data_IF_505532590975
#
_entry.id   IF_505532590975
#
_cell.length_a   1.000
_cell.length_b   1.000
_cell.length_c   1.000
_cell.angle_alpha   90.00
_cell.angle_beta   90.00
_cell.angle_gamma   90.00
#
_symmetry.space_group_name_H-M   'P 1'
#
loop_
_entity.id
_entity.type
_entity.pdbx_description
1 polymer ?
#
# COMPACT_ATOMS: atom_id res chain seq x y z
N UNK A 1 -2.80 -66.66 41.95
CA UNK A 1 -2.35 -65.65 41.00
C UNK A 1 -3.15 -65.47 39.70
N UNK A 2 -3.21 -63.89 38.73
CA UNK A 2 -3.68 -64.28 37.80
C UNK A 2 -4.05 -62.09 37.81
N UNK A 3 -3.07 -61.27 37.43
CA UNK A 3 -3.34 -60.08 37.21
C UNK A 3 -3.58 -59.80 35.84
N UNK A 4 -4.82 -59.12 35.60
CA UNK A 4 -5.59 -58.42 34.12
C UNK A 4 -5.26 -56.92 34.25
N UNK A 5 -4.43 -56.72 32.94
CA UNK A 5 -4.03 -55.76 33.09
C UNK A 5 -5.20 -54.28 32.51
N UNK A 6 -4.73 -53.34 32.70
CA UNK A 6 -6.01 -52.11 32.33
C UNK A 6 -5.48 -51.85 30.61
N UNK A 7 -6.55 -51.82 29.59
CA UNK A 7 -6.00 -51.37 28.07
C UNK A 7 -7.00 -49.99 28.05
N UNK A 8 -6.05 -49.00 28.06
CA UNK A 8 -7.10 -47.67 27.86
C UNK A 8 -6.57 -47.88 26.36
N UNK A 9 -8.01 -47.03 25.50
CA UNK A 9 -7.87 -46.90 24.36
C UNK A 9 -7.68 -45.98 23.66
N UNK A 10 -6.68 -45.91 22.31
CA UNK A 10 -5.49 -44.86 22.27
C UNK A 10 -6.42 -44.71 21.35
N UNK A 11 -7.60 -44.21 20.54
CA UNK A 11 -8.39 -43.22 19.69
C UNK A 11 -8.39 -42.01 19.85
N UNK A 12 -8.52 -41.36 21.34
CA UNK A 12 -8.86 -40.03 21.53
C UNK A 12 -7.61 -39.18 21.31
N UNK A 13 -6.59 -39.42 21.22
CA UNK A 13 -5.01 -38.44 21.00
C UNK A 13 -5.06 -38.02 19.62
N UNK A 14 -5.01 -39.14 18.58
CA UNK A 14 -4.70 -38.91 17.16
C UNK A 14 -5.56 -37.40 16.93
N UNK A 15 -6.81 -37.53 17.13
CA UNK A 15 -7.73 -36.44 15.78
C UNK A 15 -7.27 -35.50 17.00
N UNK A 16 -6.74 -34.75 18.02
CA UNK A 16 -6.42 -33.26 18.27
C UNK A 16 -4.59 -33.31 17.63
N UNK A 17 -4.14 -34.37 17.57
CA UNK A 17 -3.05 -34.02 16.60
C UNK A 17 -3.38 -34.12 15.11
N UNK A 18 -3.69 -34.25 14.50
CA UNK A 18 -4.30 -34.56 13.35
C UNK A 18 -4.95 -33.12 12.95
N UNK A 19 -5.50 -32.27 13.71
CA UNK A 19 -6.44 -30.67 13.75
C UNK A 19 -5.27 -29.37 14.14
N UNK A 20 -4.08 -30.08 15.01
CA UNK A 20 -3.14 -29.15 15.33
C UNK A 20 -1.92 -29.31 13.60
N UNK A 21 -1.33 -30.57 13.53
CA UNK A 21 -0.89 -30.52 12.32
C UNK A 21 -1.17 -29.97 11.03
N UNK A 22 -2.45 -30.24 10.66
CA UNK A 22 -3.46 -29.42 9.69
C UNK A 22 -3.28 -27.72 9.77
N UNK A 23 -3.29 -27.22 10.70
CA UNK A 23 -2.58 -25.55 11.12
C UNK A 23 -1.28 -25.59 10.77
N UNK A 24 -0.74 -26.54 11.37
CA UNK A 24 0.70 -25.67 10.88
C UNK A 24 1.48 -26.04 9.50
N UNK A 25 0.92 -27.03 9.33
CA UNK A 25 0.98 -27.55 7.95
C UNK A 25 0.76 -25.99 6.59
N UNK A 26 -0.75 -25.32 6.85
CA UNK A 26 -0.93 -23.97 6.34
C UNK A 26 -0.23 -23.28 6.74
N UNK A 27 0.41 -23.30 7.99
CA UNK A 27 1.53 -22.27 8.11
C UNK A 27 3.28 -21.84 7.73
N UNK A 28 3.17 -23.36 7.48
CA UNK A 28 4.51 -23.17 6.12
C UNK A 28 4.56 -23.37 5.21
N UNK A 29 3.34 -23.35 4.61
CA UNK A 29 3.34 -22.65 3.12
C UNK A 29 2.94 -21.29 2.82
N UNK A 30 3.52 -20.38 3.34
CA UNK A 30 2.66 -19.32 3.58
C UNK A 30 4.33 -18.60 4.04
N UNK A 31 5.66 -18.89 4.33
CA UNK A 31 6.95 -17.81 4.28
C UNK A 31 7.35 -18.73 3.12
N UNK A 32 7.57 -18.31 2.00
CA UNK A 32 8.94 -18.65 0.76
C UNK A 32 9.61 -18.50 1.68
N UNK A 33 11.02 -19.53 1.45
CA UNK A 33 12.37 -19.37 1.70
C UNK A 33 12.40 -17.72 1.47
N UNK A 34 13.09 -17.21 2.25
CA UNK A 34 13.99 -16.08 2.37
C UNK A 34 14.97 -16.50 1.79
N UNK A 35 15.06 -16.16 0.46
CA UNK A 35 16.08 -16.36 -0.59
C UNK A 35 17.04 -15.03 -0.46
N UNK A 36 18.23 -15.43 0.87
CA UNK A 36 18.95 -14.64 0.92
C UNK A 36 20.31 -14.87 -0.16
N UNK A 37 19.95 -14.27 -1.14
CA UNK A 37 20.47 -14.34 -2.66
C UNK A 37 22.30 -14.22 -2.11
N UNK A 38 22.15 -15.83 -1.67
CA UNK A 38 24.34 -15.91 -2.03
C UNK A 38 24.45 -16.70 -3.27
N UNK A 39 23.71 -15.86 -4.51
CA UNK A 39 24.36 -16.62 -5.63
C UNK A 39 25.25 -16.54 -6.50
N UNK A 40 26.27 -16.48 -5.68
CA UNK A 40 27.56 -16.54 -6.17
C UNK A 40 28.46 -17.06 -4.97
N UNK A 41 29.04 -18.58 -5.00
CA UNK A 41 28.85 -19.26 -4.10
C UNK A 41 30.83 -18.92 -4.19
N UNK A 42 31.71 -17.88 -5.04
CA UNK A 42 33.31 -17.32 -5.17
C UNK A 42 33.49 -18.39 -5.76
N UNK A 43 32.44 -19.70 -6.33
CA UNK A 43 33.45 -20.75 -7.69
C UNK A 43 32.28 -20.09 -9.18
N UNK A 44 33.48 -19.56 -9.84
CA UNK A 44 32.70 -18.87 -10.81
C UNK A 44 32.07 -20.26 -11.72
N UNK A 45 30.67 -19.64 -12.63
CA UNK A 45 30.10 -21.41 -13.33
C UNK A 45 31.07 -21.72 -14.45
N UNK A 46 32.35 -21.24 -14.53
CA UNK A 46 33.07 -22.23 -15.00
C UNK A 46 33.99 -23.44 -14.44
N UNK A 47 34.31 -23.12 -13.36
CA UNK A 47 34.72 -24.30 -12.29
C UNK A 47 33.87 -25.18 -12.06
N UNK A 48 32.63 -24.82 -12.25
CA UNK A 48 31.65 -26.29 -11.53
C UNK A 48 31.47 -27.33 -12.48
N UNK A 49 32.30 -27.03 -14.00
CA UNK A 49 31.93 -28.63 -15.06
C UNK A 49 33.21 -29.43 -14.43
N UNK A 50 34.41 -28.70 -13.27
CA UNK A 50 35.33 -29.60 -13.32
C UNK A 50 35.88 -30.21 -11.94
N UNK A 51 35.08 -30.09 -11.16
CA UNK A 51 35.43 -30.20 -9.58
C UNK A 51 34.32 -30.95 -8.41
N UNK A 52 33.90 -31.71 -9.52
CA UNK A 52 33.20 -32.63 -8.38
C UNK A 52 33.70 -34.20 -8.44
N UNK A 53 34.80 -34.61 -8.06
CA UNK A 53 34.77 -35.99 -7.55
C UNK A 53 34.09 -36.51 -6.48
N UNK A 54 32.72 -36.42 -6.82
CA UNK A 54 31.99 -37.14 -4.92
C UNK A 54 32.66 -38.22 -4.41
N UNK A 55 33.40 -37.97 -3.18
CA UNK A 55 33.88 -39.48 -2.27
C UNK A 55 34.59 -39.07 -1.81
N UNK A 56 35.63 -37.24 -1.42
CA UNK A 56 36.50 -37.51 -0.24
C UNK A 56 36.14 -37.01 1.22
N UNK A 57 36.22 -37.90 1.83
CA UNK A 57 36.01 -37.45 3.25
C UNK A 57 36.20 -36.15 3.57
N UNK A 58 37.23 -35.31 3.54
CA UNK A 58 37.49 -33.68 3.45
C UNK A 58 36.85 -32.99 2.91
N UNK A 59 36.01 -33.50 1.54
CA UNK A 59 35.39 -32.08 1.26
C UNK A 59 33.59 -32.33 2.34
N UNK A 60 33.54 -33.54 2.49
CA UNK A 60 32.14 -33.92 3.10
C UNK A 60 32.09 -33.21 4.50
N UNK A 61 33.51 -32.69 5.19
CA UNK A 61 33.67 -32.00 6.32
C UNK A 61 33.37 -30.24 6.04
N UNK A 62 34.34 -30.50 4.41
CA UNK A 62 34.43 -28.61 4.48
C UNK A 62 32.38 -28.25 3.99
N UNK A 63 31.42 -29.41 3.89
CA UNK A 63 30.35 -29.11 3.13
C UNK A 63 29.68 -28.90 4.64
N UNK A 64 29.52 -30.13 5.06
CA UNK A 64 29.09 -29.96 6.17
C UNK A 64 29.98 -28.70 7.72
N UNK A 65 30.49 -27.96 7.37
CA UNK A 65 30.93 -26.75 7.98
C UNK A 65 30.00 -25.16 7.20
N UNK A 66 29.82 -25.77 5.72
CA UNK A 66 29.60 -25.14 5.31
C UNK A 66 27.71 -24.57 5.12
N UNK A 67 27.34 -26.41 5.83
CA UNK A 67 25.72 -25.85 6.11
C UNK A 67 25.42 -25.45 7.42
N UNK A 68 26.49 -25.59 8.16
CA UNK A 68 25.82 -25.95 9.93
C UNK A 68 26.63 -24.93 10.71
N UNK A 69 27.62 -24.63 10.11
CA UNK A 69 28.31 -23.58 11.53
C UNK A 69 28.53 -22.16 10.12
N UNK A 70 29.07 -22.01 8.85
CA UNK A 70 29.13 -20.83 8.35
C UNK A 70 27.99 -19.65 8.35
N UNK A 71 26.74 -20.42 8.85
CA UNK A 71 25.54 -19.89 8.61
C UNK A 71 25.39 -18.95 10.14
N UNK A 72 25.89 -19.34 10.66
CA UNK A 72 25.81 -18.90 12.37
C UNK A 72 26.88 -18.04 12.64
N UNK A 73 27.56 -17.73 12.04
CA UNK A 73 29.43 -16.96 12.19
C UNK A 73 29.38 -15.72 11.92
N UNK A 74 27.73 -14.93 11.21
CA UNK A 74 27.18 -13.53 11.57
C UNK A 74 28.40 -12.84 10.56
N UNK A 75 28.78 -13.21 9.83
CA UNK A 75 29.15 -12.10 8.88
C UNK A 75 30.22 -12.20 7.70
N UNK A 76 30.09 -11.59 6.31
CA UNK A 76 30.47 -11.83 5.40
C UNK A 76 31.72 -12.20 4.80
N UNK A 77 32.05 -12.96 4.52
CA UNK A 77 33.54 -13.21 4.11
C UNK A 77 34.56 -12.15 3.27
N UNK A 78 35.50 -11.60 3.74
CA UNK A 78 35.98 -10.19 2.91
C UNK A 78 37.26 -11.34 1.90
N UNK A 79 37.03 -12.34 1.97
CA UNK A 79 37.99 -13.02 0.74
C UNK A 79 37.28 -13.94 0.05
N UNK A 80 37.68 -13.56 -2.03
CA UNK A 80 37.10 -14.30 -2.64
C UNK A 80 38.38 -15.27 -3.47
N UNK A 81 37.57 -16.58 -3.28
CA UNK A 81 36.51 -17.02 -2.72
C UNK A 81 36.70 -17.08 -1.45
N UNK A 82 35.95 -17.67 -0.33
CA UNK A 82 36.36 -17.91 0.83
C UNK A 82 37.02 -18.63 1.36
N UNK A 83 37.69 -18.83 1.99
CA UNK A 83 38.67 -19.49 3.24
C UNK A 83 38.15 -21.07 3.06
N UNK A 84 36.86 -21.33 2.86
CA UNK A 84 36.04 -22.93 2.72
C UNK A 84 36.13 -23.81 1.17
N UNK A 85 36.01 -22.56 0.45
CA UNK A 85 36.28 -22.65 -1.04
C UNK A 85 37.66 -22.92 -1.49
N UNK A 86 38.09 -21.67 -1.57
CA UNK A 86 39.71 -22.05 -1.50
C UNK A 86 39.89 -23.50 -1.24
N UNK A 87 39.70 -23.79 -0.11
CA UNK A 87 40.11 -25.25 0.79
C UNK A 87 39.32 -26.51 -0.65
N UNK A 88 38.03 -26.14 -0.86
CA UNK A 88 37.17 -27.21 -1.62
C UNK A 88 38.39 -27.29 -3.27
N UNK A 89 38.56 -25.85 -3.94
CA UNK A 89 39.17 -25.96 -4.94
C UNK A 89 40.83 -26.92 -4.91
N UNK A 90 41.44 -26.65 -3.80
CA UNK A 90 43.03 -26.88 -3.32
C UNK A 90 43.07 -28.67 -3.07
N UNK A 91 42.02 -28.64 -1.96
CA UNK A 91 41.64 -30.22 -1.89
C UNK A 91 41.26 -31.10 -3.14
N UNK A 92 40.72 -30.87 -4.22
CA UNK A 92 40.49 -31.44 -5.53
C UNK A 92 41.39 -31.75 -6.57
N UNK A 93 42.40 -30.30 -6.57
CA UNK A 93 43.07 -30.41 -7.32
C UNK A 93 44.72 -30.96 -7.30
N UNK A 94 45.41 -30.76 -6.06
CA UNK A 94 46.76 -31.48 -4.97
C UNK A 94 46.31 -32.65 -4.04
N UNK A 95 47.51 -33.38 -4.23
CA UNK A 95 47.78 -34.21 -2.83
C UNK A 95 47.24 -33.17 -1.56
N UNK A 96 47.07 -34.78 -0.86
CA UNK A 96 46.13 -34.10 0.76
C UNK A 96 47.34 -33.16 1.46
N UNK A 97 48.81 -33.61 1.36
CA UNK A 97 49.69 -32.28 2.28
C UNK A 97 49.60 -31.26 1.96
N UNK A 98 49.82 -31.23 0.67
CA UNK A 98 50.03 -29.79 -0.21
C UNK A 98 48.62 -29.17 0.07
N UNK A 99 47.53 -29.78 -0.17
CA UNK A 99 46.06 -28.86 -0.23
C UNK A 99 45.69 -28.69 1.21
N UNK A 100 46.34 -29.11 2.02
CA UNK A 100 46.06 -29.10 3.80
C UNK A 100 47.00 -27.51 4.15
N UNK A 101 48.23 -27.45 3.35
CA UNK A 101 49.37 -26.70 3.51
C UNK A 101 48.77 -25.25 3.16
N UNK A 102 48.53 -25.40 1.81
CA UNK A 102 47.64 -24.32 0.85
C UNK A 102 46.71 -23.98 1.90
N UNK A 103 45.64 -24.69 2.29
CA UNK A 103 44.47 -23.97 2.94
C UNK A 103 44.79 -23.34 4.41
N UNK A 104 45.94 -24.14 4.84
CA UNK A 104 46.27 -23.29 6.41
C UNK A 104 47.24 -22.01 6.16
N UNK A 105 47.64 -22.19 5.28
CA UNK A 105 48.70 -20.89 4.59
C UNK A 105 47.37 -19.82 4.63
N UNK A 106 46.55 -19.91 3.48
CA UNK A 106 45.17 -19.22 3.37
C UNK A 106 44.58 -18.80 4.67
N UNK A 107 44.27 -19.74 5.57
CA UNK A 107 43.54 -19.39 6.83
C UNK A 107 44.14 -18.11 7.58
N UNK A 108 45.45 -18.45 7.63
CA UNK A 108 46.08 -17.18 8.24
C UNK A 108 46.62 -16.07 7.90
N UNK A 109 46.09 -16.17 6.39
CA UNK A 109 46.51 -14.47 5.80
C UNK A 109 44.88 -13.86 5.74
N UNK A 110 43.93 -14.97 6.00
CA UNK A 110 42.59 -14.55 5.94
C UNK A 110 42.47 -13.32 6.50
N UNK A 111 42.01 -12.01 6.17
CA UNK A 111 41.14 -10.82 6.73
C UNK A 111 42.31 -9.89 7.17
N UNK A 112 43.95 -10.12 7.25
CA UNK A 112 45.10 -9.59 7.85
C UNK A 112 45.68 -8.60 6.81
N UNK A 113 45.54 -8.73 5.29
CA UNK A 113 46.57 -8.86 4.21
C UNK A 113 45.98 -7.59 3.49
N UNK A 114 44.77 -6.58 3.28
CA UNK A 114 44.02 -5.95 2.27
C UNK A 114 45.04 -5.40 1.45
N UNK A 115 45.77 -5.04 1.69
CA UNK A 115 47.18 -3.79 0.41
C UNK A 115 47.69 -4.69 0.04
N UNK A 116 47.77 -6.02 -0.42
CA UNK A 116 48.43 -6.81 -1.29
C UNK A 116 47.48 -7.57 -2.42
N UNK A 117 46.35 -7.51 -2.06
CA UNK A 117 45.01 -8.39 -3.01
C UNK A 117 44.69 -7.12 -3.70
N UNK A 118 44.19 -7.65 -4.86
CA UNK A 118 43.01 -6.91 -5.88
C UNK A 118 41.34 -7.27 -5.23
N UNK A 119 40.81 -6.10 -5.59
CA UNK A 119 39.21 -6.49 -4.78
C UNK A 119 38.36 -6.25 -6.10
N UNK A 120 37.52 -7.31 -5.69
CA UNK A 120 36.32 -8.12 -6.17
C UNK A 120 35.14 -7.49 -5.77
N UNK A 121 33.88 -7.31 -6.74
CA UNK A 121 32.96 -7.23 -5.93
C UNK A 121 31.67 -8.42 -6.56
N UNK A 122 32.45 -9.47 -6.87
CA UNK A 122 31.76 -10.77 -7.07
C UNK A 122 30.48 -11.39 -5.82
N UNK A 123 31.05 -11.21 -5.05
CA UNK A 123 29.90 -11.66 -3.78
C UNK A 123 29.14 -10.15 -3.55
N UNK A 124 29.32 -9.48 -4.23
CA UNK A 124 27.81 -8.09 -4.17
C UNK A 124 28.37 -7.43 -2.96
N UNK A 125 29.88 -7.53 -2.62
CA UNK A 125 30.77 -6.61 -1.71
C UNK A 125 31.68 -6.72 -1.94
N UNK A 126 32.80 -5.78 -1.68
CA UNK A 126 34.38 -5.77 -1.80
C UNK A 126 34.97 -6.64 -0.84
N UNK A 127 35.46 -7.87 -1.56
CA UNK A 127 36.35 -9.32 -1.47
C UNK A 127 37.41 -8.70 -1.36
N UNK A 128 38.29 -9.41 -0.97
CA UNK A 128 40.07 -9.15 -1.48
C UNK A 128 39.87 -10.76 -2.51
N UNK A 129 40.38 -10.84 -3.73
CA UNK A 129 40.73 -11.67 -4.59
C UNK A 129 42.16 -12.19 -3.86
N UNK A 130 41.77 -14.22 -4.03
CA UNK A 130 42.73 -14.79 -3.36
C UNK A 130 43.11 -16.02 -4.02
N UNK A 131 43.33 -16.29 -5.38
CA UNK A 131 43.45 -17.94 -5.88
C UNK A 131 44.61 -18.79 -5.89
N UNK A 132 44.28 -19.91 -5.55
CA UNK A 132 45.62 -20.77 -5.44
C UNK A 132 47.10 -20.30 -6.17
N UNK A 133 48.01 -20.46 -6.18
CA UNK A 133 49.07 -19.83 -6.65
C UNK A 133 49.61 -20.24 -7.83
N UNK A 134 48.42 -21.50 -8.06
CA UNK A 134 48.76 -21.91 -9.33
C UNK A 134 47.60 -22.07 -10.49
N UNK A 135 46.92 -20.52 -10.20
CA UNK A 135 45.86 -20.22 -10.86
C UNK A 135 45.44 -18.84 -11.11
N UNK A 136 45.75 -18.43 -12.16
CA UNK A 136 45.20 -16.65 -13.16
C UNK A 136 44.12 -16.84 -12.01
N UNK A 137 43.26 -15.48 -11.52
CA UNK A 137 42.35 -15.11 -11.92
C UNK A 137 41.27 -14.72 -12.76
N UNK A 138 40.11 -15.13 -13.35
CA UNK A 138 39.65 -14.16 -14.07
C UNK A 138 39.70 -12.77 -14.30
N UNK A 139 40.36 -12.31 -15.19
CA UNK A 139 40.11 -10.41 -15.16
C UNK A 139 38.98 -9.49 -14.78
N UNK A 140 37.37 -10.55 -15.35
CA UNK A 140 36.49 -9.94 -14.97
C UNK A 140 35.87 -9.61 -13.58
N UNK A 141 36.91 -10.26 -12.69
CA UNK A 141 36.80 -10.51 -11.19
C UNK A 141 37.54 -9.23 -10.55
N UNK A 142 38.28 -8.41 -11.21
CA UNK A 142 39.08 -7.44 -10.71
C UNK A 142 38.34 -6.42 -11.03
N UNK A 143 37.70 -5.60 -9.91
CA UNK A 143 37.07 -4.62 -9.64
C UNK A 143 38.24 -3.39 -10.17
N UNK A 144 36.87 -2.23 -11.60
CA UNK A 144 37.93 -1.15 -11.95
C UNK A 144 36.68 -0.29 -12.19
N UNK A 145 37.48 0.99 -11.15
CA UNK A 145 36.02 2.05 -10.98
C UNK A 145 35.32 2.40 -12.32
N UNK A 146 33.82 2.50 -12.43
CA UNK A 146 32.98 3.06 -13.56
C UNK A 146 33.69 4.13 -14.41
N UNK A 147 33.54 4.43 -15.51
CA UNK A 147 33.78 6.23 -15.94
C UNK A 147 32.17 6.20 -16.19
N UNK A 148 32.42 7.91 -15.78
CA UNK A 148 31.16 8.52 -15.95
C UNK A 148 30.88 8.97 -17.38
N UNK A 149 29.47 8.82 -17.81
CA UNK A 149 29.20 8.83 -18.83
C UNK A 149 28.18 10.18 -19.07
N UNK A 150 27.83 11.10 -19.92
CA UNK A 150 27.10 12.48 -20.06
C UNK A 150 26.44 12.68 -21.42
N UNK A 151 25.40 13.65 -21.34
CA UNK A 151 24.98 13.85 -22.35
C UNK A 151 24.80 15.34 -22.90
N UNK A 152 24.32 15.59 -24.36
CA UNK A 152 24.60 16.55 -24.77
C UNK A 152 23.56 17.93 -24.24
N UNK A 153 24.07 19.40 -23.88
CA UNK A 153 22.99 20.27 -23.48
C UNK A 153 22.51 21.15 -24.93
N UNK A 154 21.23 20.28 -24.83
CA UNK A 154 20.07 21.61 -26.07
C UNK A 154 19.35 22.30 -25.36
N UNK A 155 19.75 23.45 -25.67
CA UNK A 155 18.80 24.93 -25.26
C UNK A 155 17.61 25.16 -26.44
N UNK A 156 16.66 24.22 -26.25
CA UNK A 156 15.52 24.66 -27.00
C UNK A 156 15.00 25.95 -25.84
N UNK A 157 14.29 27.03 -26.40
CA UNK A 157 13.29 28.04 -25.73
C UNK A 157 12.11 27.65 -25.27
N UNK A 158 11.83 26.60 -24.27
CA UNK A 158 10.70 25.90 -23.76
C UNK A 158 10.66 27.27 -22.56
N UNK A 159 9.49 27.23 -23.31
CA UNK A 159 8.68 28.01 -21.89
C UNK A 159 8.73 27.07 -20.81
N UNK A 160 8.63 27.45 -19.84
CA UNK A 160 8.67 26.72 -18.40
C UNK A 160 7.29 26.00 -17.75
N UNK A 161 5.90 26.62 -18.41
CA UNK A 161 4.92 26.87 -18.45
C UNK A 161 4.07 25.42 -19.67
N UNK A 162 4.56 25.42 -20.66
CA UNK A 162 4.26 24.32 -21.61
C UNK A 162 5.16 22.94 -21.59
N UNK A 163 6.40 23.00 -20.43
CA UNK A 163 6.77 21.44 -20.17
C UNK A 163 5.91 21.59 -18.77
N UNK A 164 5.45 22.18 -18.11
CA UNK A 164 4.38 21.96 -16.96
C UNK A 164 3.39 21.44 -17.33
N UNK A 165 3.29 22.06 -18.08
CA UNK A 165 1.48 21.72 -19.01
C UNK A 165 1.56 20.00 -20.10
N UNK A 166 3.09 19.60 -20.33
CA UNK A 166 3.26 19.03 -20.54
C UNK A 166 3.36 17.47 -19.62
N UNK A 167 4.45 17.87 -18.72
CA UNK A 167 4.16 16.69 -17.53
C UNK A 167 2.67 16.54 -16.77
N UNK A 168 2.02 17.40 -16.81
CA UNK A 168 0.66 17.32 -16.46
C UNK A 168 -0.46 16.51 -16.91
N UNK A 169 -0.15 17.12 -18.28
CA UNK A 169 -0.73 16.06 -19.57
C UNK A 169 -0.11 14.82 -19.43
N UNK A 170 0.76 14.13 -19.20
CA UNK A 170 1.45 12.73 -19.16
C UNK A 170 0.84 12.52 -17.81
N UNK A 171 -0.07 12.84 -16.87
CA UNK A 171 -0.02 12.89 -15.88
C UNK A 171 0.97 12.60 -14.80
N UNK A 172 2.12 13.08 -14.66
CA UNK A 172 3.31 13.27 -14.34
C UNK A 172 3.35 14.43 -13.44
N UNK A 173 2.17 14.00 -12.02
CA UNK A 173 1.77 15.57 -11.39
C UNK A 173 3.23 15.80 -9.92
N UNK A 174 3.66 14.79 -9.99
CA UNK A 174 5.38 14.81 -9.29
C UNK A 174 6.02 16.04 -9.81
N UNK A 175 6.42 15.39 -11.13
CA UNK A 175 7.33 16.03 -12.15
C UNK A 175 6.77 17.63 -12.20
N UNK A 176 5.93 17.56 -12.66
CA UNK A 176 4.97 18.93 -12.68
C UNK A 176 5.28 19.69 -11.50
N UNK A 177 5.10 19.37 -10.26
CA UNK A 177 5.18 20.09 -9.05
C UNK A 177 6.38 19.96 -8.36
N UNK A 178 7.31 19.78 -9.10
CA UNK A 178 9.38 20.12 -8.89
C UNK A 178 9.26 21.08 -9.81
N UNK A 179 9.06 20.93 -11.28
CA UNK A 179 9.16 22.23 -12.06
C UNK A 179 8.71 23.41 -11.65
N UNK A 180 7.60 23.03 -11.14
CA UNK A 180 6.38 24.64 -10.57
C UNK A 180 7.36 24.95 -9.34
N UNK A 181 7.67 24.35 -8.38
CA UNK A 181 8.44 25.06 -7.33
C UNK A 181 10.01 25.67 -7.94
N UNK A 182 10.53 24.85 -8.85
CA UNK A 182 11.54 25.52 -9.58
C UNK A 182 11.35 26.83 -9.94
N UNK A 183 10.29 26.79 -10.89
CA UNK A 183 10.12 28.16 -11.49
C UNK A 183 9.72 29.58 -10.62
N UNK A 184 9.15 28.91 -9.42
CA UNK A 184 7.90 29.85 -8.21
C UNK A 184 9.92 30.30 -7.38
N UNK A 185 10.13 29.43 -7.18
CA UNK A 185 11.82 29.97 -6.28
C UNK A 185 12.50 30.86 -6.91
N UNK A 186 12.53 30.99 -8.45
CA UNK A 186 13.06 32.26 -9.00
C UNK A 186 12.19 32.99 -8.97
N UNK A 187 11.38 33.16 -8.13
CA UNK A 187 10.09 34.76 -8.06
C UNK A 187 9.62 35.14 -9.28
N UNK A 188 8.99 34.37 -9.63
CA UNK A 188 7.70 34.52 -10.80
C UNK A 188 6.29 34.93 -9.72
N UNK A 189 5.56 36.06 -10.16
CA UNK A 189 4.29 36.17 -9.41
C UNK A 189 3.48 36.03 -10.74
N UNK A 190 3.60 34.98 -11.73
CA UNK A 190 2.40 34.28 -12.39
C UNK A 190 1.52 33.37 -11.46
N UNK A 191 0.23 34.03 -11.65
CA UNK A 191 -0.99 32.84 -11.09
C UNK A 191 -0.63 31.84 -11.86
N UNK A 192 -0.61 31.68 -12.81
CA UNK A 192 -0.83 30.09 -13.36
C UNK A 192 0.22 28.99 -12.41
N UNK A 193 1.53 29.10 -12.60
CA UNK A 193 1.87 28.15 -11.38
C UNK A 193 1.14 27.93 -10.44
N UNK A 194 0.62 29.03 -9.49
CA UNK A 194 -0.06 28.71 -8.29
C UNK A 194 -1.37 27.78 -8.80
N UNK A 195 -2.14 28.07 -9.56
CA UNK A 195 -2.78 27.57 -9.99
C UNK A 195 -2.77 26.00 -10.31
N UNK A 196 -1.86 25.94 -10.85
CA UNK A 196 -0.84 24.23 -11.53
C UNK A 196 -0.75 23.65 -10.12
N UNK A 197 -0.15 24.56 -9.29
CA UNK A 197 0.36 23.90 -7.82
C UNK A 197 -0.25 23.02 -7.18
N UNK A 198 -1.36 23.71 -7.16
CA UNK A 198 -2.87 23.19 -6.37
C UNK A 198 -3.64 22.22 -7.39
N UNK A 199 -3.46 22.44 -8.82
CA UNK A 199 -4.47 21.14 -9.01
C UNK A 199 -3.28 19.49 -9.47
N UNK A 200 -1.56 19.86 -9.28
CA UNK A 200 -1.16 18.97 -8.69
C UNK A 200 -1.11 18.43 -7.37
N UNK A 201 -1.38 19.01 -6.47
CA UNK A 201 -2.02 18.59 -5.08
C UNK A 201 -3.06 17.57 -5.14
N UNK A 202 -3.88 18.25 -5.80
CA UNK A 202 -5.46 17.63 -5.94
C UNK A 202 -5.35 16.14 -6.80
N UNK A 203 -4.52 16.20 -7.79
CA UNK A 203 -4.10 14.93 -8.28
C UNK A 203 -2.91 13.94 -8.14
N UNK A 204 -2.44 14.30 -6.86
CA UNK A 204 -1.41 13.99 -5.99
C UNK A 204 -2.41 13.00 -4.63
N UNK A 205 -3.30 13.29 -4.19
CA UNK A 205 -4.20 13.02 -3.07
C UNK A 205 -3.03 13.87 -1.84
N UNK A 206 -2.82 14.77 -2.47
CA UNK A 206 -1.94 15.91 -1.64
C UNK A 206 -2.52 17.35 -1.11
N UNK A 207 -3.89 16.91 -0.98
CA UNK A 207 -4.76 18.36 -0.64
C UNK A 207 -4.68 18.97 0.45
N UNK A 208 -4.01 18.14 1.90
CA UNK A 208 -4.15 18.82 3.11
C UNK A 208 -2.51 19.98 2.98
N UNK A 209 -1.64 18.73 2.28
CA UNK A 209 -0.70 19.54 2.09
C UNK A 209 -0.28 20.96 1.13
N UNK A 210 -1.52 20.70 -0.10
CA UNK A 210 -1.73 22.08 -1.11
C UNK A 210 -2.64 22.91 -0.30
N UNK A 211 -3.15 22.92 1.00
CA UNK A 211 -3.93 23.93 1.23
C UNK A 211 -2.95 24.62 2.67
N UNK A 212 -1.83 23.98 2.70
CA UNK A 212 -0.73 24.19 4.06
C UNK A 212 -0.23 25.61 3.04
N UNK A 213 0.50 25.05 2.15
CA UNK A 213 1.00 25.70 1.20
C UNK A 213 0.49 27.04 0.77
N UNK A 214 -0.32 26.76 0.52
CA UNK A 214 -1.41 28.44 0.33
C UNK A 214 -1.22 28.84 1.35
N UNK A 215 -1.54 28.31 2.67
CA UNK A 215 -1.63 29.55 3.74
C UNK A 215 -0.27 30.34 4.70
N UNK A 216 0.83 29.42 4.03
CA UNK A 216 1.71 29.96 4.76
C UNK A 216 2.88 30.81 3.65
N UNK A 217 3.11 29.76 1.89
CA UNK A 217 3.68 30.07 0.85
C UNK A 217 3.25 31.61 -0.20
N UNK A 218 2.08 30.82 0.19
CA UNK A 218 1.70 31.80 -1.57
C UNK A 218 1.62 33.23 -1.23
N UNK A 219 2.24 33.74 -2.62
CA UNK A 219 1.76 35.48 -1.86
C UNK A 219 0.00 36.57 -2.11
N UNK A 220 0.13 37.61 -1.24
CA UNK A 220 -0.88 38.10 -0.65
C UNK A 220 -1.62 37.96 -2.51
N UNK A 221 -1.04 39.10 -3.02
CA UNK A 221 -1.59 39.53 -4.36
C UNK A 221 -2.49 37.84 -5.04
N UNK A 222 -1.54 36.61 -4.89
CA UNK A 222 -2.07 35.66 -5.44
C UNK A 222 -3.29 34.91 -4.55
N UNK A 223 -3.12 35.04 -3.51
CA UNK A 223 -4.35 34.66 -2.59
C UNK A 223 -5.78 35.15 -2.59
N UNK A 224 -5.83 36.10 -3.85
CA UNK A 224 -6.42 37.26 -3.91
C UNK A 224 -7.58 36.79 -5.34
N UNK A 225 -6.71 36.05 -6.04
CA UNK A 225 -7.19 35.35 -7.18
C UNK A 225 -8.19 34.57 -7.01
N UNK A 226 -9.17 34.65 -7.84
CA UNK A 226 -10.53 33.96 -8.30
C UNK A 226 -10.65 32.35 -8.73
N UNK A 227 -9.21 31.88 -9.45
CA UNK A 227 -9.10 30.70 -9.82
C UNK A 227 -8.02 29.68 -8.56
N UNK A 228 -7.36 30.71 -8.05
CA UNK A 228 -6.62 29.95 -7.43
C UNK A 228 -7.33 29.91 -6.06
N UNK A 229 -8.45 30.72 -5.22
CA UNK A 229 -9.82 30.59 -4.51
C UNK A 229 -10.49 29.34 -5.36
N UNK A 230 -10.81 29.57 -6.10
CA UNK A 230 -11.57 28.07 -6.52
C UNK A 230 -10.99 26.73 -6.06
N UNK A 231 -9.62 26.51 -7.18
CA UNK A 231 -8.95 25.72 -6.34
C UNK A 231 -8.77 25.29 -5.36
N UNK A 232 -8.37 26.33 -4.50
CA UNK A 232 -8.15 25.73 -3.07
C UNK A 232 -9.34 25.86 -2.17
N UNK A 233 -11.06 25.98 -2.94
CA UNK A 233 -11.89 25.48 -2.20
C UNK A 233 -12.54 24.35 -2.92
N UNK A 234 -11.95 23.65 -4.21
CA UNK A 234 -11.88 22.53 -4.18
C UNK A 234 -11.38 21.41 -3.30
N UNK A 235 -9.86 21.83 -3.04
CA UNK A 235 -8.67 21.15 -1.95
C UNK A 235 -9.91 20.55 -0.75
N UNK A 236 -10.41 22.21 -0.03
CA UNK A 236 -11.42 22.28 0.63
C UNK A 236 -12.16 21.04 1.04
N UNK A 237 -12.95 21.13 -0.33
CA UNK A 237 -14.19 19.93 -0.05
C UNK A 237 -13.93 18.62 -0.32
N UNK A 238 -12.60 18.61 -1.27
CA UNK A 238 -12.00 16.92 -1.70
C UNK A 238 -11.85 16.48 0.46
N UNK A 239 -11.19 17.44 0.83
CA UNK A 239 -11.08 16.99 2.68
C UNK A 239 -12.20 16.78 3.44
N UNK A 240 -13.09 17.28 2.74
CA UNK A 240 -14.75 17.25 3.54
C UNK A 240 -15.04 18.03 4.43
N UNK A 241 -13.73 19.61 4.37
CA UNK A 241 -13.77 20.88 5.08
C UNK A 241 -14.93 21.64 4.17
N UNK A 242 -16.06 21.05 4.34
CA UNK A 242 -17.44 21.86 3.74
C UNK A 242 -17.43 23.29 4.10
N UNK A 243 -17.21 24.10 5.07
CA UNK A 243 -17.18 24.98 6.14
C UNK A 243 -16.63 25.86 5.65
N UNK A 244 -14.92 25.64 5.31
CA UNK A 244 -13.94 26.18 5.00
C UNK A 244 -14.31 26.37 3.16
N UNK A 245 -14.72 25.47 2.65
CA UNK A 245 -15.07 25.66 0.73
C UNK A 245 -16.11 26.41 0.83
N UNK A 246 -17.01 26.18 1.67
CA UNK A 246 -18.12 27.60 1.32
C UNK A 246 -18.20 28.93 1.91
N UNK A 247 -16.92 29.24 3.03
CA UNK A 247 -16.59 30.44 3.40
C UNK A 247 -15.34 31.01 1.97
N UNK A 248 -14.64 30.27 1.54
CA UNK A 248 -14.11 30.53 0.31
C UNK A 248 -14.71 30.82 -0.84
N UNK A 249 -15.64 30.63 -0.94
CA UNK A 249 -16.46 30.57 -2.05
C UNK A 249 -17.27 31.95 -2.11
N UNK A 250 -17.94 32.09 -1.20
CA UNK A 250 -19.47 33.02 -1.12
C UNK A 250 -17.99 34.13 -0.72
N UNK A 251 -16.88 34.33 -0.83
CA UNK A 251 -16.43 35.95 -1.23
C UNK A 251 -17.04 36.68 -2.81
N UNK A 252 -16.50 37.61 -2.38
CA UNK A 252 -17.23 38.85 -3.29
C UNK A 252 -15.92 38.63 -4.98
N UNK A 253 -15.24 38.15 -4.76
CA UNK A 253 -14.10 37.95 -5.95
C UNK A 253 -14.56 37.37 -6.87
N UNK A 254 -15.42 36.69 -7.07
CA UNK A 254 -16.04 35.99 -8.28
C UNK A 254 -16.61 36.73 -9.30
N UNK A 255 -15.89 37.51 -10.00
CA UNK A 255 -16.52 38.33 -10.85
C UNK A 255 -16.41 38.01 -12.38
N UNK A 256 -15.60 36.83 -13.02
CA UNK A 256 -15.90 36.08 -14.35
C UNK A 256 -16.69 35.28 -14.78
N UNK A 257 -17.36 35.56 -15.37
CA UNK A 257 -18.77 34.46 -15.34
C UNK A 257 -18.51 33.09 -15.74
N UNK A 258 -17.23 32.45 -15.85
CA UNK A 258 -17.21 31.19 -15.59
C UNK A 258 -17.05 30.62 -14.16
N UNK A 259 -16.09 31.63 -13.37
CA UNK A 259 -15.41 31.23 -12.20
C UNK A 259 -16.84 31.40 -11.62
N UNK A 260 -17.87 32.44 -11.79
CA UNK A 260 -18.95 32.56 -10.65
C UNK A 260 -19.74 31.81 -10.87
N UNK A 261 -19.94 31.04 -12.26
CA UNK A 261 -20.48 29.48 -12.69
C UNK A 261 -20.06 28.36 -11.74
N UNK A 262 -18.71 28.26 -12.27
CA UNK A 262 -17.88 26.86 -11.19
C UNK A 262 -18.35 27.21 -9.49
N UNK A 263 -18.27 28.42 -9.19
CA UNK A 263 -18.28 29.02 -7.61
C UNK A 263 -19.77 28.52 -7.09
N UNK A 264 -20.76 28.91 -7.71
CA UNK A 264 -22.09 28.68 -7.47
C UNK A 264 -22.49 27.25 -7.62
N UNK A 265 -22.00 26.47 -8.56
CA UNK A 265 -22.35 24.77 -8.69
C UNK A 265 -21.65 24.28 -7.08
N UNK A 266 -20.12 24.59 -7.18
CA UNK A 266 -19.85 24.17 -5.89
C UNK A 266 -20.77 24.29 -4.39
N UNK A 267 -21.01 25.06 -4.26
CA UNK A 267 -21.69 25.56 -3.75
C UNK A 267 -22.97 24.88 -3.56
N UNK A 268 -23.45 24.48 -4.63
CA UNK A 268 -24.71 24.32 -4.41
C UNK A 268 -24.66 23.28 -4.18
N UNK A 269 -23.78 21.93 -4.58
CA UNK A 269 -23.23 20.58 -4.53
C UNK A 269 -22.71 20.28 -3.07
N UNK A 270 -22.19 21.56 -2.42
CA UNK A 270 -22.17 21.25 -0.76
C UNK A 270 -23.18 21.54 -0.34
N UNK A 271 -24.54 21.90 -0.40
CA UNK A 271 -25.91 22.44 0.08
C UNK A 271 -26.78 21.07 -0.10
N UNK A 272 -26.52 20.49 -1.33
CA UNK A 272 -26.50 18.82 -1.53
C UNK A 272 -26.05 18.26 -0.59
N UNK A 273 -24.73 17.72 -0.09
CA UNK A 273 -24.26 17.15 0.74
C UNK A 273 -24.63 17.46 2.06
N UNK A 274 -25.09 18.75 2.61
CA UNK A 274 -25.28 18.71 3.73
C UNK A 274 -27.02 18.81 3.81
N UNK A 275 -27.76 17.83 2.60
CA UNK A 275 -29.01 17.82 2.55
C UNK A 275 -29.90 18.91 2.06
N UNK A 276 -29.36 20.16 2.25
CA UNK A 276 -30.55 21.16 2.24
C UNK A 276 -30.54 21.23 0.54
N UNK A 277 -31.70 20.50 0.53
CA UNK A 277 -31.86 20.54 -1.48
C UNK A 277 -32.37 22.28 -1.78
N UNK A 278 -33.03 23.13 -0.63
CA UNK A 278 -33.72 24.17 -0.94
C UNK A 278 -32.88 25.24 -1.24
N UNK A 279 -32.14 25.20 -0.69
CA UNK A 279 -30.98 26.24 -0.88
C UNK A 279 -29.92 25.93 -2.21
N UNK A 280 -29.62 24.58 -2.30
CA UNK A 280 -29.10 24.16 -3.34
C UNK A 280 -30.09 24.38 -4.98
N UNK A 281 -30.86 24.12 -4.38
CA UNK A 281 -31.90 24.69 -6.24
C UNK A 281 -31.90 26.08 -6.52
N UNK A 282 -31.11 26.83 -5.35
CA UNK A 282 -31.29 28.53 -5.43
C UNK A 282 -30.22 28.96 -5.68
N UNK A 283 -29.27 27.90 -5.71
CA UNK A 283 -28.05 28.19 -6.12
C UNK A 283 -27.57 27.58 -7.40
N UNK A 284 -28.40 26.29 -8.05
CA UNK A 284 -28.19 26.03 -9.53
C UNK A 284 -28.78 26.79 -10.11
N UNK A 285 -30.38 27.66 -9.67
CA UNK A 285 -30.84 28.73 -10.42
C UNK A 285 -30.59 30.17 -10.78
N UNK A 286 -29.31 30.45 -9.76
CA UNK A 286 -28.58 31.58 -9.60
C UNK A 286 -27.12 30.84 -10.94
N UNK A 287 -26.41 30.06 -10.71
CA UNK A 287 -25.47 29.33 -12.00
C UNK A 287 -26.50 29.55 -13.39
N UNK A 288 -27.57 29.27 -13.70
CA UNK A 288 -28.23 29.21 -14.97
C UNK A 288 -28.39 30.55 -15.66
N UNK A 289 -27.91 31.42 -14.68
CA UNK A 289 -27.60 32.92 -15.70
C UNK A 289 -26.01 32.53 -16.57
N UNK A 290 -25.63 32.04 -15.67
CA UNK A 290 -23.52 31.80 -16.60
C UNK A 290 -23.80 30.38 -17.19
N UNK A 291 -24.74 29.71 -17.92
CA UNK A 291 -24.31 28.15 -18.23
C UNK A 291 -25.39 27.92 -19.49
N UNK A 292 -25.88 26.70 -19.76
CA UNK A 292 -27.07 26.13 -20.75
C UNK A 292 -27.81 25.98 -20.13
N UNK A 293 -29.16 26.21 -20.86
CA UNK A 293 -30.57 25.75 -20.20
C UNK A 293 -30.71 24.46 -19.88
N UNK A 294 -30.09 23.51 -20.53
CA UNK A 294 -29.75 22.31 -20.38
C UNK A 294 -29.14 21.06 -19.52
N UNK A 295 -28.06 22.17 -19.44
CA UNK A 295 -27.42 21.72 -17.72
C UNK A 295 -28.49 21.95 -16.56
N UNK A 296 -28.84 23.34 -16.75
CA UNK A 296 -29.69 23.81 -15.41
C UNK A 296 -30.81 22.61 -15.19
N UNK A 297 -31.49 22.16 -16.35
CA UNK A 297 -32.41 21.10 -16.21
C UNK A 297 -31.98 19.95 -15.73
N UNK A 298 -31.22 19.49 -16.23
CA UNK A 298 -30.73 18.30 -15.79
C UNK A 298 -29.97 18.30 -13.88
N UNK A 299 -29.27 19.80 -13.47
CA UNK A 299 -29.12 19.79 -11.82
C UNK A 299 -30.17 19.65 -11.19
N UNK A 300 -31.69 20.21 -11.52
CA UNK A 300 -32.59 20.65 -11.16
C UNK A 300 -33.54 18.95 -10.91
N UNK A 301 -33.41 18.48 -12.05
CA UNK A 301 -34.23 17.09 -11.69
C UNK A 301 -33.31 15.79 -11.17
N UNK A 302 -31.80 15.82 -10.70
CA UNK A 302 -31.37 15.25 -10.05
C UNK A 302 -31.68 15.81 -8.58
N UNK A 303 -31.49 16.85 -8.38
CA UNK A 303 -31.77 17.72 -7.06
C UNK A 303 -33.72 17.17 -6.42
N UNK A 304 -34.46 17.38 -7.46
CA UNK A 304 -35.56 17.26 -6.96
C UNK A 304 -35.87 15.51 -7.11
N UNK A 305 -35.01 14.79 -7.25
CA UNK A 305 -35.19 13.21 -7.00
C UNK A 305 -34.47 12.63 -5.88
N UNK A 306 -33.48 14.03 -5.39
CA UNK A 306 -32.98 13.28 -3.82
C UNK A 306 -33.49 13.51 -2.59
N UNK A 307 -34.61 14.94 -3.15
CA UNK A 307 -35.67 15.67 -2.18
C UNK A 307 -36.61 14.71 -1.77
N UNK A 308 -37.08 14.26 -3.11
CA UNK A 308 -38.21 13.14 -3.10
C UNK A 308 -37.85 11.43 -2.92
N UNK A 309 -37.06 11.30 -2.37
CA UNK A 309 -36.33 10.09 -1.93
C UNK A 309 -36.59 9.77 -0.12
N UNK A 310 -36.93 8.74 0.27
CA UNK A 310 -37.33 8.72 1.39
C UNK A 310 -36.15 8.00 2.28
N UNK A 311 -35.31 8.50 2.81
CA UNK A 311 -34.15 8.44 3.33
C UNK A 311 -34.54 6.83 4.65
N UNK A 312 -34.01 6.04 4.97
CA UNK A 312 -33.75 5.02 5.82
C UNK A 312 -33.74 5.06 7.02
N UNK A 313 -34.66 4.81 7.66
CA UNK A 313 -34.33 5.12 9.24
C UNK A 313 -33.24 4.51 10.05
N UNK A 314 -32.29 4.88 10.53
CA UNK A 314 -31.18 3.81 11.63
C UNK A 314 -31.99 2.96 12.67
N UNK A 315 -32.95 3.63 13.42
CA UNK A 315 -33.86 3.10 14.54
C UNK A 315 -34.70 1.83 14.19
N UNK A 316 -35.19 2.22 12.99
CA UNK A 316 -36.50 1.23 11.81
C UNK A 316 -35.35 -0.51 11.82
N UNK A 317 -34.16 -0.06 11.47
CA UNK A 317 -33.22 -1.13 11.10
C UNK A 317 -32.61 -1.78 12.15
N UNK A 318 -32.05 -0.91 13.43
CA UNK A 318 -31.96 -1.74 14.69
C UNK A 318 -33.10 -2.77 14.89
N UNK A 319 -34.54 -2.11 15.12
CA UNK A 319 -36.03 -2.64 15.70
C UNK A 319 -36.06 -4.10 14.75
N UNK A 320 -35.64 -3.94 13.29
CA UNK A 320 -36.16 -5.01 12.64
C UNK A 320 -35.20 -5.73 12.82
N UNK A 321 -33.70 -5.44 13.33
CA UNK A 321 -32.44 -6.57 13.52
C UNK A 321 -33.21 -7.61 14.88
N UNK A 322 -33.99 -7.34 15.39
CA UNK A 322 -34.08 -8.31 16.59
C UNK A 322 -34.48 -9.52 16.03
N UNK A 323 -35.06 -9.67 15.27
CA UNK A 323 -34.90 -10.81 14.21
C UNK A 323 -33.33 -10.82 13.16
N UNK A 324 -32.31 -11.94 13.39
CA UNK A 324 -31.37 -11.32 12.82
C UNK A 324 -31.00 -11.14 11.78
N UNK A 325 -30.59 -10.29 10.70
CA UNK A 325 -31.00 -9.96 9.21
C UNK A 325 -31.86 -9.08 9.41
N UNK A 326 -32.88 -9.01 9.78
CA UNK A 326 -33.77 -7.91 9.44
C UNK A 326 -33.44 -6.71 9.31
N UNK A 327 -33.13 -5.73 9.44
CA UNK A 327 -32.71 -4.77 9.46
C UNK A 327 -31.58 -4.44 8.60
N UNK A 328 -30.89 -5.27 8.12
CA UNK A 328 -29.83 -5.61 6.58
C UNK A 328 -30.75 -5.45 5.73
N UNK A 329 -32.15 -6.48 5.58
CA UNK A 329 -32.61 -6.67 4.53
C UNK A 329 -33.68 -5.73 4.15
N UNK A 330 -34.05 -4.65 5.43
CA UNK A 330 -34.86 -3.56 5.30
C UNK A 330 -33.57 -2.12 4.46
N UNK A 331 -32.52 -2.47 4.82
CA UNK A 331 -31.35 -1.86 3.86
C UNK A 331 -30.50 -1.76 2.20
N UNK A 332 -31.66 -3.47 1.87
CA UNK A 332 -30.97 -3.77 0.64
C UNK A 332 -29.93 -4.78 0.98
N UNK A 333 -29.12 -4.70 2.20
CA UNK A 333 -27.69 -5.34 2.50
C UNK A 333 -28.09 -6.92 2.46
N UNK A 334 -28.63 -7.59 1.49
CA UNK A 334 -29.04 -8.95 2.02
C UNK A 334 -28.01 -9.75 2.18
N UNK A 335 -26.75 -9.57 1.53
CA UNK A 335 -25.40 -10.23 1.97
C UNK A 335 -25.19 -10.58 3.13
N UNK A 336 -25.42 -9.28 4.19
CA UNK A 336 -25.20 -9.17 5.17
C UNK A 336 -26.51 -10.16 6.26
N UNK A 337 -27.62 -9.70 5.57
CA UNK A 337 -29.20 -10.37 6.43
C UNK A 337 -28.52 -11.80 6.37
N UNK A 338 -28.13 -12.72 5.23
CA UNK A 338 -28.10 -13.68 5.47
C UNK A 338 -27.34 -14.56 6.06
N UNK A 339 -26.12 -13.09 6.04
CA UNK A 339 -24.87 -13.59 6.79
C UNK A 339 -24.62 -13.17 8.62
N UNK A 340 -25.60 -12.66 8.95
CA UNK A 340 -26.77 -12.78 10.24
C UNK A 340 -27.23 -12.80 10.62
N UNK A 341 -27.61 -13.81 9.88
CA UNK A 341 -28.97 -14.95 10.85
C UNK A 341 -28.14 -16.08 10.95
N UNK A 342 -26.93 -16.40 9.83
CA UNK A 342 -26.20 -17.73 9.70
C UNK A 342 -25.68 -17.81 10.92
N UNK A 343 -24.86 -16.75 11.15
CA UNK A 343 -24.03 -16.84 12.32
C UNK A 343 -24.74 -16.66 13.98
N UNK A 344 -25.81 -15.90 13.86
CA UNK A 344 -26.14 -16.14 15.14
C UNK A 344 -27.28 -17.57 15.43
N UNK A 345 -27.65 -17.74 14.34
CA UNK A 345 -28.39 -19.26 14.41
C UNK A 345 -27.79 -20.52 14.55
N UNK A 346 -26.38 -19.88 13.83
CA UNK A 346 -25.28 -21.14 14.33
C UNK A 346 -24.58 -21.18 15.77
N UNK A 347 -24.32 -20.37 16.30
CA UNK A 347 -23.75 -19.47 17.65
C UNK A 347 -25.19 -19.74 18.89
N UNK A 348 -26.36 -19.61 18.29
CA UNK A 348 -27.67 -19.63 19.30
C UNK A 348 -27.58 -21.55 19.27
N UNK A 349 -27.58 -22.19 18.02
CA UNK A 349 -27.89 -23.92 18.02
C UNK A 349 -26.62 -24.43 19.20
N UNK A 350 -24.94 -23.69 18.94
CA UNK A 350 -24.48 -24.42 19.89
C UNK A 350 -23.94 -24.17 21.11
N UNK A 351 -24.61 -22.96 21.58
CA UNK A 351 -24.71 -22.42 22.83
C UNK A 351 -25.66 -23.48 23.49
N UNK A 352 -26.88 -23.50 22.93
CA UNK A 352 -28.06 -24.74 23.49
C UNK A 352 -27.82 -25.84 23.02
N UNK A 353 -26.92 -26.43 22.59
CA UNK A 353 -26.33 -28.10 22.19
C UNK A 353 -25.49 -28.13 22.92
N UNK A 354 -24.81 -27.26 23.50
CA UNK A 354 -23.61 -27.29 25.20
C UNK A 354 -24.18 -27.27 26.04
N UNK A 355 -25.05 -26.63 26.74
CA UNK A 355 -25.88 -26.68 27.75
C UNK A 355 -26.43 -28.09 27.73
N UNK A 356 -27.35 -28.38 26.85
CA UNK A 356 -27.91 -29.68 26.63
C UNK A 356 -26.85 -30.75 27.01
N UNK A 357 -25.85 -31.14 26.58
CA UNK A 357 -24.69 -31.84 26.84
C UNK A 357 -24.44 -31.98 27.86
N UNK A 358 -24.40 -30.85 29.02
CA UNK A 358 -23.45 -30.80 30.08
C UNK A 358 -22.12 -29.78 30.08
N UNK A 359 -21.77 -29.86 28.87
CA UNK A 359 -20.57 -28.77 28.12
C UNK A 359 -20.85 -27.40 28.61
N UNK A 360 -20.40 -27.15 30.06
CA UNK A 360 -20.87 -25.77 30.73
C UNK A 360 -19.72 -24.71 30.12
N UNK A 361 -18.05 -25.25 29.81
CA UNK A 361 -17.01 -24.54 29.49
C UNK A 361 -17.40 -23.86 27.60
N UNK A 362 -17.87 -24.62 27.13
CA UNK A 362 -18.23 -24.26 25.66
C UNK A 362 -18.86 -23.90 25.50
N UNK A 363 -20.22 -24.27 26.47
CA UNK A 363 -21.80 -23.34 26.48
C UNK A 363 -21.51 -21.63 26.69
N UNK A 364 -20.60 -21.27 27.94
CA UNK A 364 -20.14 -19.77 28.58
C UNK A 364 -19.63 -19.00 27.13
N UNK A 365 -18.22 -19.85 26.70
CA UNK A 365 -17.37 -19.14 25.40
C UNK A 365 -18.81 -19.29 24.13
N UNK A 366 -19.12 -19.58 23.47
CA UNK A 366 -20.64 -19.93 22.61
C UNK A 366 -21.55 -18.56 23.10
N UNK A 367 -21.87 -18.78 24.79
CA UNK A 367 -23.26 -17.92 24.96
C UNK A 367 -22.54 -16.49 24.96
N UNK A 368 -21.12 -16.24 24.94
CA UNK A 368 -20.65 -14.87 25.03
C UNK A 368 -20.58 -14.99 23.55
N UNK A 369 -20.17 -15.21 22.80
CA UNK A 369 -20.00 -15.07 21.56
C UNK A 369 -21.65 -14.76 20.69
N UNK A 370 -22.42 -15.69 20.84
CA UNK A 370 -24.00 -15.91 20.31
C UNK A 370 -24.58 -13.84 20.71
N UNK A 371 -24.01 -13.95 22.19
CA UNK A 371 -24.89 -12.60 22.20
C UNK A 371 -24.23 -10.89 21.67
N UNK A 372 -22.82 -11.55 21.70
CA UNK A 372 -22.09 -10.21 20.95
C UNK A 372 -22.21 -10.03 19.92
N UNK A 373 -22.19 -10.82 18.48
CA UNK A 373 -22.97 -10.95 17.40
C UNK A 373 -24.85 -10.56 17.30
N UNK A 374 -25.11 -10.86 18.36
CA UNK A 374 -26.40 -10.47 18.31
C UNK A 374 -26.63 -9.17 18.49
N UNK A 375 -25.46 -8.74 19.46
CA UNK A 375 -25.78 -6.64 19.90
C UNK A 375 -25.03 -6.42 18.34
N UNK A 376 -23.96 -6.91 17.46
CA UNK A 376 -23.18 -6.55 16.76
C UNK A 376 -24.17 -6.22 15.44
N UNK A 377 -25.35 -6.72 15.83
CA UNK A 377 -26.11 -7.12 13.93
C UNK A 377 -27.15 -5.85 14.69
N UNK A 378 -27.58 -5.57 15.62
CA UNK A 378 -28.39 -4.36 15.85
C UNK A 378 -27.62 -3.32 15.91
N UNK A 379 -26.77 -2.99 15.87
CA UNK A 379 -25.68 -2.08 16.06
C UNK A 379 -24.83 -1.81 14.08
N UNK A 380 -25.26 -2.73 13.72
CA UNK A 380 -24.31 -2.86 12.29
C UNK A 380 -25.53 -2.55 11.31
N UNK A 381 -26.94 -3.07 11.43
CA UNK A 381 -27.93 -2.95 10.45
C UNK A 381 -28.13 -1.14 10.55
N UNK A 382 -27.99 -0.74 12.16
CA UNK A 382 -28.23 0.94 12.14
C UNK A 382 -27.28 1.56 11.11
N UNK A 383 -25.87 1.29 11.20
CA UNK A 383 -24.96 1.74 10.36
C UNK A 383 -25.24 1.39 8.71
N UNK A 384 -25.95 0.12 8.54
CA UNK A 384 -26.27 -0.26 7.12
C UNK A 384 -26.96 0.88 6.70
N UNK A 385 -28.23 1.60 7.37
CA UNK A 385 -28.92 2.42 6.85
C UNK A 385 -28.74 3.61 6.49
N UNK A 386 -27.26 4.23 7.39
CA UNK A 386 -26.77 5.54 7.45
C UNK A 386 -25.62 5.31 6.01
N UNK A 387 -25.36 4.32 5.92
CA UNK A 387 -24.49 3.71 4.57
C UNK A 387 -25.47 3.84 3.82
N UNK A 388 -26.75 3.21 3.55
CA UNK A 388 -28.02 3.57 2.43
C UNK A 388 -28.14 4.61 1.93
N UNK A 389 -27.99 6.02 3.10
CA UNK A 389 -28.60 7.23 2.39
C UNK A 389 -27.52 7.68 2.03
N UNK A 390 -26.35 7.74 2.76
CA UNK A 390 -25.05 8.15 2.05
C UNK A 390 -24.53 8.01 0.50
N UNK A 391 -24.91 6.58 0.36
CA UNK A 391 -24.63 5.83 -0.96
C UNK A 391 -25.47 6.84 -1.57
N UNK A 392 -26.75 7.39 -1.69
CA UNK A 392 -27.57 8.19 -2.80
C UNK A 392 -27.44 9.46 -2.70
N UNK A 393 -27.11 9.91 -1.82
CA UNK A 393 -26.40 11.28 -1.45
C UNK A 393 -25.55 11.59 -2.31
N UNK A 394 -24.44 10.78 -2.48
CA UNK A 394 -23.13 10.79 -2.86
C UNK A 394 -22.98 10.10 -4.49
N UNK A 395 -24.55 9.12 -4.81
CA UNK A 395 -24.23 9.10 -6.14
C UNK A 395 -25.45 10.76 -6.81
N UNK A 396 -25.82 11.01 -6.30
CA UNK A 396 -26.18 12.21 -6.87
C UNK A 396 -25.59 13.11 -7.11
N UNK A 397 -24.60 13.79 -6.16
CA UNK A 397 -23.54 14.61 -5.90
C UNK A 397 -22.55 14.18 -7.14
N UNK A 398 -22.16 12.85 -7.30
CA UNK A 398 -21.30 12.31 -8.26
C UNK A 398 -22.16 13.12 -9.81
N UNK A 399 -23.65 12.54 -9.79
CA UNK A 399 -23.75 12.85 -11.21
C UNK A 399 -24.10 14.40 -11.20
N UNK A 400 -24.06 15.15 -10.50
CA UNK A 400 -23.91 16.58 -10.56
C UNK A 400 -22.60 17.08 -10.75
N UNK A 401 -21.35 16.70 -10.66
CA UNK A 401 -20.57 16.56 -10.80
C UNK A 401 -19.78 16.03 -12.40
N UNK A 402 -20.77 15.19 -12.16
CA UNK A 402 -20.05 14.49 -13.95
C UNK A 402 -20.71 15.16 -15.01
N UNK A 403 -22.38 16.16 -14.14
CA UNK A 403 -23.02 16.69 -15.35
C UNK A 403 -22.92 18.50 -15.62
N UNK A 404 -21.72 18.90 -14.43
CA UNK A 404 -20.71 20.11 -14.28
C UNK A 404 -19.37 19.64 -14.50
N UNK A 405 -19.10 18.95 -15.54
CA UNK A 405 -17.42 18.54 -15.56
C UNK A 405 -16.61 19.93 -15.62
N UNK A 406 -17.02 20.72 -16.27
CA UNK A 406 -16.36 22.18 -16.01
C UNK A 406 -15.68 22.61 -14.99
N UNK A 407 -15.87 22.09 -13.96
CA UNK A 407 -15.76 22.34 -12.56
C UNK A 407 -14.04 21.75 -12.62
N UNK A 408 -13.89 20.57 -13.40
CA UNK A 408 -12.38 19.55 -13.06
C UNK A 408 -11.32 20.53 -13.85
N UNK A 409 -11.87 21.46 -14.36
CA UNK A 409 -10.62 22.01 -15.64
C UNK A 409 -10.17 23.72 -14.92
#
# INVERSE_FOLDING_TARGET
MANKINLRNPYHRYGQILKTTFVCLVFCAIFPPIFSQEKNNGIDKILDNTLVKEGAVTTDYIHLYQRVLSKNLGGSCPMYPSCSNYGLIVFNERPFWEAMSLTADRLVRCGHEDKYYEQTYAYGKSSLLDYPPYRTPPHKLIYHSPEYLYTDNLHLQDSAQMFVNHLINQNKYDLALLEIERVIYFQTNDTNYYVKKLLCYDALDREEEGILDYEQNFPSKIKTNEEVLLKLAKLYYNTGNYAQSMSTLKSNVFQLTNNKYKSLVLQGVIQVQNQDYVDAKSLFKQSSLYSVDTIFNTNIQIIERLQNIKMKSANTAKLLSIIPGGGYAFTKNYQNAITSLLINSLLGYATYNSIKKENYGVAAIMGVFSVSFYIGNIFGAGQSADRYNQRIINQGVNKLNITNQYINY
#
